data_IF_553419621876
#
_entry.id   IF_553419621876
#
_cell.length_a   1.000
_cell.length_b   1.000
_cell.length_c   1.000
_cell.angle_alpha   90.00
_cell.angle_beta   90.00
_cell.angle_gamma   90.00
#
_symmetry.space_group_name_H-M   'P 1'
#
loop_
_entity.id
_entity.type
_entity.pdbx_description
1 polymer ?
#
# COMPACT_ATOMS: atom_id res chain seq x y z
N UNK A 1 -2.58 38.76 -41.84
CA UNK A 1 -1.91 39.29 -40.79
C UNK A 1 -2.83 38.94 -39.24
N UNK A 2 -3.84 38.84 -39.91
CA UNK A 2 -5.23 38.06 -38.52
C UNK A 2 -5.02 37.01 -38.70
N UNK A 3 -5.02 36.04 -39.70
CA UNK A 3 -4.84 34.71 -39.19
C UNK A 3 -3.59 34.01 -38.53
N UNK A 4 -2.31 34.79 -38.30
CA UNK A 4 -1.68 34.20 -37.34
C UNK A 4 -1.71 34.68 -35.82
N UNK A 5 -2.67 35.65 -36.08
CA UNK A 5 -3.23 35.70 -34.25
C UNK A 5 -4.12 35.11 -34.10
N UNK A 6 -5.24 34.54 -34.61
CA UNK A 6 -5.82 33.18 -34.45
C UNK A 6 -5.32 32.01 -33.83
N UNK A 7 -4.26 31.57 -34.58
CA UNK A 7 -3.98 30.26 -34.62
C UNK A 7 -2.66 30.39 -32.91
N UNK A 8 -2.23 31.41 -32.98
CA UNK A 8 -1.63 31.46 -31.46
C UNK A 8 -2.47 31.35 -30.40
N UNK A 9 -4.19 32.53 -30.24
CA UNK A 9 -4.64 32.02 -29.30
C UNK A 9 -5.05 30.73 -29.32
N UNK A 10 -5.45 29.95 -30.07
CA UNK A 10 -5.57 28.67 -29.91
C UNK A 10 -5.22 27.65 -29.64
N UNK A 11 -4.10 27.94 -29.98
CA UNK A 11 -2.71 27.08 -29.10
C UNK A 11 -2.56 27.11 -27.77
N UNK A 12 -2.45 28.62 -27.52
CA UNK A 12 -2.38 28.81 -25.77
C UNK A 12 -3.45 28.21 -25.15
N UNK A 13 -5.15 28.71 -25.66
CA UNK A 13 -6.17 28.24 -25.11
C UNK A 13 -6.26 26.98 -25.05
N UNK A 14 -5.83 25.92 -26.12
CA UNK A 14 -5.77 24.41 -25.68
C UNK A 14 -4.49 23.86 -24.90
N UNK A 15 -3.61 24.73 -24.79
CA UNK A 15 -2.20 24.06 -23.36
C UNK A 15 -2.98 24.54 -22.28
N UNK A 16 -3.71 26.10 -22.15
CA UNK A 16 -4.40 26.72 -20.76
C UNK A 16 -5.23 25.29 -20.43
N UNK A 17 -6.17 24.61 -21.11
CA UNK A 17 -7.26 23.30 -21.20
C UNK A 17 -6.46 22.21 -20.49
N UNK A 18 -5.29 21.99 -21.26
CA UNK A 18 -4.67 20.83 -20.72
C UNK A 18 -3.88 20.94 -19.31
N UNK A 19 -3.65 22.00 -18.75
CA UNK A 19 -3.33 22.17 -17.94
C UNK A 19 -3.90 22.43 -16.50
N UNK A 20 -5.38 22.56 -16.89
CA UNK A 20 -6.37 22.63 -16.25
C UNK A 20 -7.28 21.33 -15.54
N UNK A 21 -6.73 20.39 -16.22
CA UNK A 21 -7.21 19.11 -16.22
C UNK A 21 -6.94 19.04 -14.61
N UNK A 22 -7.93 18.49 -14.00
CA UNK A 22 -7.90 17.89 -12.60
C UNK A 22 -7.28 17.09 -12.14
N UNK A 23 -6.12 17.00 -11.45
CA UNK A 23 -5.20 15.58 -11.43
C UNK A 23 -5.88 15.24 -10.06
N UNK A 24 -6.81 13.95 -10.48
CA UNK A 24 -7.08 12.90 -9.65
C UNK A 24 -6.47 12.44 -8.32
N UNK A 25 -6.12 13.26 -7.33
CA UNK A 25 -5.31 12.82 -6.13
C UNK A 25 -5.81 11.57 -6.05
N UNK A 26 -5.54 10.48 -5.91
CA UNK A 26 -6.12 9.16 -4.97
C UNK A 26 -5.38 9.70 -3.51
N UNK A 27 -7.03 9.25 -2.85
CA UNK A 27 -6.67 9.42 -1.21
C UNK A 27 -6.62 7.85 -0.65
N UNK A 28 -4.88 8.37 0.09
CA UNK A 28 -4.32 6.99 0.65
C UNK A 28 -4.20 7.82 1.97
N UNK A 29 -4.14 6.20 2.54
CA UNK A 29 -4.27 6.52 4.37
C UNK A 29 -2.88 5.58 4.35
N UNK A 30 -1.89 5.92 5.32
CA UNK A 30 -0.79 5.79 5.97
C UNK A 30 -0.51 4.48 6.57
N UNK A 31 -0.13 3.10 6.50
CA UNK A 31 -0.16 2.41 7.21
C UNK A 31 0.77 1.67 8.21
N UNK A 32 1.68 2.11 9.09
CA UNK A 32 2.72 2.14 9.29
C UNK A 32 2.56 1.34 10.78
N UNK A 33 4.01 0.34 10.83
CA UNK A 33 4.15 -0.56 11.94
C UNK A 33 5.21 -1.82 12.27
N UNK A 34 5.25 -2.48 13.30
CA UNK A 34 6.24 -3.12 13.11
C UNK A 34 5.54 -4.76 13.49
N UNK A 35 5.96 -5.72 12.55
CA UNK A 35 5.63 -6.73 12.96
C UNK A 35 6.68 -7.42 13.37
N UNK A 36 6.35 -8.70 14.11
CA UNK A 36 7.13 -9.37 15.45
C UNK A 36 6.35 -10.61 15.61
N UNK A 37 7.12 -11.75 15.56
CA UNK A 37 6.58 -13.10 16.14
C UNK A 37 5.90 -13.04 17.91
N UNK A 38 5.71 -14.29 18.08
CA UNK A 38 5.02 -14.28 19.34
C UNK A 38 5.75 -14.02 20.29
N UNK A 39 7.13 -14.54 20.33
CA UNK A 39 8.14 -13.89 21.21
C UNK A 39 8.68 -12.74 21.13
N UNK A 40 8.35 -11.41 20.38
CA UNK A 40 8.52 -10.28 19.95
C UNK A 40 10.11 -10.40 19.41
N UNK A 41 10.00 -11.26 18.56
CA UNK A 41 11.10 -10.53 17.71
C UNK A 41 10.93 -10.33 16.22
N UNK A 42 11.18 -9.06 15.85
CA UNK A 42 10.90 -9.16 14.47
C UNK A 42 11.49 -9.87 13.39
N UNK A 43 10.18 -10.14 12.37
CA UNK A 43 10.11 -10.59 11.09
C UNK A 43 10.70 -10.03 9.95
N UNK A 44 11.66 -10.37 9.56
CA UNK A 44 12.34 -9.72 8.34
C UNK A 44 11.30 -10.09 7.55
N UNK A 45 11.24 -9.33 6.44
CA UNK A 45 10.67 -9.69 4.92
C UNK A 45 9.25 -10.11 4.87
N UNK A 46 8.60 -9.92 5.94
CA UNK A 46 6.84 -9.78 5.86
C UNK A 46 6.31 -9.44 4.90
N UNK A 47 5.25 -10.14 4.12
CA UNK A 47 5.20 -9.03 2.76
C UNK A 47 3.54 -8.44 3.69
N UNK A 48 3.50 -7.14 2.79
CA UNK A 48 2.53 -6.46 3.54
C UNK A 48 1.92 -6.13 1.96
N UNK A 49 0.72 -6.34 1.68
CA UNK A 49 -0.17 -6.09 0.67
C UNK A 49 -1.42 -5.44 0.60
N UNK A 50 -1.55 -4.75 -0.20
CA UNK A 50 -2.78 -4.02 -0.30
C UNK A 50 -3.56 -5.29 -1.51
N UNK A 51 -5.21 -5.56 -0.64
CA UNK A 51 -5.36 -6.75 -1.08
C UNK A 51 -6.19 -6.34 -2.31
N UNK A 52 -6.20 -7.12 -3.70
CA UNK A 52 -6.44 -7.08 -5.26
C UNK A 52 -5.85 -6.06 -5.63
N UNK A 53 -4.65 -5.29 -5.64
CA UNK A 53 -3.79 -4.87 -5.90
C UNK A 53 -2.07 -4.97 -5.96
N UNK A 54 -1.55 -5.17 -6.87
CA UNK A 54 0.11 -5.29 -7.07
C UNK A 54 0.68 -4.32 -5.90
N UNK A 55 -0.03 -3.25 -5.37
CA UNK A 55 1.13 -2.74 -4.55
C UNK A 55 0.87 -3.51 -3.17
N UNK A 56 2.57 -3.53 -2.49
CA UNK A 56 2.75 -3.58 -1.26
C UNK A 56 4.33 -3.36 -1.04
N UNK A 57 4.96 -3.68 0.45
CA UNK A 57 6.03 -3.44 0.84
C UNK A 57 6.39 -4.84 1.73
N UNK A 58 7.60 -4.84 1.81
CA UNK A 58 7.91 -5.97 2.93
C UNK A 58 8.80 -5.32 4.17
N UNK A 59 8.53 -5.65 5.60
CA UNK A 59 9.00 -5.33 6.37
C UNK A 59 10.96 -5.44 6.51
N UNK A 60 11.72 -4.41 7.17
CA UNK A 60 12.87 -4.53 7.22
C UNK A 60 13.69 -5.11 8.50
N UNK A 61 14.88 -4.72 8.59
CA UNK A 61 15.65 -5.80 9.37
C UNK A 61 15.11 -5.55 10.95
N UNK A 62 14.54 -4.32 11.32
CA UNK A 62 14.14 -3.76 12.33
C UNK A 62 11.97 -4.60 12.38
N UNK A 63 11.69 -5.41 11.66
CA UNK A 63 10.46 -5.64 11.45
C UNK A 63 9.34 -4.22 10.95
N UNK A 64 10.02 -3.74 10.79
CA UNK A 64 9.22 -1.83 10.54
C UNK A 64 8.53 -2.27 8.87
N UNK A 65 7.60 -1.45 8.59
CA UNK A 65 7.16 -1.08 7.55
C UNK A 65 5.84 -0.30 7.41
N UNK A 66 6.29 0.74 6.57
CA UNK A 66 5.49 1.63 6.23
C UNK A 66 4.58 1.45 4.53
N UNK A 67 3.41 2.07 4.59
CA UNK A 67 2.76 1.59 3.47
C UNK A 67 1.84 2.55 2.87
N UNK A 68 1.28 3.39 1.92
CA UNK A 68 0.16 4.08 1.67
C UNK A 68 -0.49 3.39 1.09
N UNK A 69 -1.65 3.11 1.75
CA UNK A 69 -2.74 2.59 0.97
C UNK A 69 -3.67 2.97 0.58
N UNK A 70 -4.54 2.74 -0.72
CA UNK A 70 -5.88 3.75 -0.98
C UNK A 70 -7.27 3.48 0.11
N UNK A 71 -7.76 4.73 -0.21
CA UNK A 71 -8.96 4.47 0.65
C UNK A 71 -10.04 3.39 0.21
N UNK A 72 -10.73 2.60 1.27
CA UNK A 72 -11.23 1.39 0.90
C UNK A 72 -11.06 -0.24 1.03
N UNK A 73 -9.25 0.15 0.61
CA UNK A 73 -8.55 -1.07 -0.01
C UNK A 73 -8.15 -1.87 1.67
N UNK A 74 -8.21 -2.94 2.02
CA UNK A 74 -7.77 -3.85 2.98
C UNK A 74 -6.28 -4.03 2.57
N UNK A 75 -5.77 -4.76 3.74
CA UNK A 75 -4.23 -4.78 4.05
C UNK A 75 -3.57 -6.56 4.62
N UNK A 76 -3.57 -7.19 3.75
CA UNK A 76 -3.20 -8.37 4.01
C UNK A 76 -1.30 -8.25 4.71
N UNK A 77 -1.29 -8.77 5.68
CA UNK A 77 0.38 -9.29 6.20
C UNK A 77 0.30 -10.72 6.57
N UNK A 78 1.61 -11.40 6.05
CA UNK A 78 1.59 -12.78 5.67
C UNK A 78 3.75 -12.51 5.63
N UNK A 79 3.94 -13.92 6.42
CA UNK A 79 4.99 -14.88 5.98
C UNK A 79 4.79 -16.02 6.20
N UNK A 80 5.95 -16.76 5.40
CA UNK A 80 6.03 -17.84 4.75
C UNK A 80 6.04 -19.15 6.26
N UNK A 81 5.02 -19.90 6.74
CA UNK A 81 5.25 -20.36 7.96
C UNK A 81 3.88 -19.76 8.95
N UNK A 82 3.54 -18.30 8.88
CA UNK A 82 2.59 -17.89 9.72
C UNK A 82 0.78 -17.89 9.27
N UNK A 83 0.00 -17.63 9.72
CA UNK A 83 -0.82 -17.13 9.26
C UNK A 83 -1.57 -15.46 9.38
N UNK A 84 -2.15 -15.45 8.06
CA UNK A 84 -1.51 -14.31 7.51
C UNK A 84 -2.91 -13.25 8.30
N UNK A 85 -2.79 -12.24 8.27
CA UNK A 85 -3.97 -11.32 9.06
C UNK A 85 -3.98 -10.13 8.50
N UNK A 86 -5.25 -10.14 8.21
CA UNK A 86 -6.16 -8.83 7.27
C UNK A 86 -6.33 -7.47 8.59
N UNK A 87 -6.38 -6.14 7.77
CA UNK A 87 -6.41 -4.78 8.31
C UNK A 87 -7.37 -4.07 7.65
N UNK A 88 -7.97 -3.52 7.98
CA UNK A 88 -8.89 -2.20 7.58
C UNK A 88 -8.67 -0.90 8.03
N UNK A 89 -9.09 0.36 7.47
CA UNK A 89 -9.13 1.53 7.93
C UNK A 89 -9.61 1.65 8.64
N UNK A 90 -9.40 2.21 9.95
CA UNK A 90 -8.30 2.61 10.37
C UNK A 90 -7.34 2.31 11.11
N UNK A 91 -6.00 2.57 10.47
CA UNK A 91 -4.85 1.75 10.83
C UNK A 91 -3.96 2.18 12.19
N UNK A 92 -4.71 1.95 13.04
CA UNK A 92 -4.38 2.30 14.76
C UNK A 92 -3.05 1.64 15.46
N UNK A 93 -3.36 0.29 15.00
CA UNK A 93 -2.30 -1.03 15.24
C UNK A 93 -1.29 -0.49 14.60
N UNK A 94 -0.04 -0.71 15.35
CA UNK A 94 1.54 -0.41 14.94
C UNK A 94 2.08 -1.18 15.37
N UNK A 95 1.73 -2.32 16.28
CA UNK A 95 2.02 -3.58 16.50
C UNK A 95 1.46 -4.75 16.11
N UNK A 96 2.30 -5.43 15.70
CA UNK A 96 1.34 -6.82 14.48
C UNK A 96 1.61 -8.33 15.37
N UNK A 97 1.23 -8.41 16.01
CA UNK A 97 1.73 -9.86 16.08
C UNK A 97 1.29 -11.09 14.95
N UNK A 98 2.17 -11.99 14.22
CA UNK A 98 2.25 -13.21 13.87
C UNK A 98 2.34 -14.26 14.29
N UNK A 99 1.35 -15.52 14.40
CA UNK A 99 1.67 -16.68 15.17
C UNK A 99 1.56 -17.32 13.96
N UNK A 100 1.94 -18.32 14.20
CA UNK A 100 2.69 -19.85 13.33
C UNK A 100 1.61 -20.48 13.31
N UNK A 101 1.89 -20.95 12.15
CA UNK A 101 0.63 -22.15 11.13
C UNK A 101 0.78 -23.19 11.77
N UNK A 102 0.64 -23.85 12.76
CA UNK A 102 0.34 -25.12 13.34
C UNK A 102 -0.13 -26.09 12.20
N UNK A 103 -1.13 -25.86 11.88
CA UNK A 103 -1.42 -26.47 10.75
C UNK A 103 -1.31 -27.49 10.17
N UNK A 104 -0.23 -27.06 9.64
CA UNK A 104 0.88 -27.46 8.76
C UNK A 104 1.46 -28.42 9.27
N UNK A 105 2.25 -28.84 10.29
CA UNK A 105 2.50 -29.59 10.69
C UNK A 105 2.08 -31.58 10.92
N UNK A 106 0.22 -31.00 10.76
CA UNK A 106 -0.81 -31.84 11.06
C UNK A 106 -0.45 -33.23 9.50
N UNK A 107 -0.04 -32.34 8.85
CA UNK A 107 -0.56 -33.17 6.90
C UNK A 107 1.19 -34.44 7.29
N UNK A 108 1.95 -33.90 8.12
CA UNK A 108 2.86 -34.71 7.80
C UNK A 108 2.92 -36.24 8.09
N UNK A 109 1.95 -36.53 8.74
CA UNK A 109 1.31 -37.65 9.26
C UNK A 109 1.19 -38.45 8.18
#
# INVERSE_FOLDING_TARGET
>A
MKHKNIYRISISLLLAFVMALPTIAQNTKTFKGVVLDETEQPIIGAAIKVVGTTVGTITDLDGNFTLNVPDGKEVEISYIGYVPQRFSAPFKLTKIILKEDTQQLDEVV
#
